data_IF_598668146020
#
_entry.id   IF_598668146020
#
_cell.length_a   1.000
_cell.length_b   1.000
_cell.length_c   1.000
_cell.angle_alpha   90.00
_cell.angle_beta   90.00
_cell.angle_gamma   90.00
#
_symmetry.space_group_name_H-M   'P 1'
#
loop_
_entity.id
_entity.type
_entity.pdbx_description
1 polymer ?
#
# COMPACT_ATOMS: atom_id res chain seq x y z
N UNK A 1 27.37 -10.56 23.51
CA UNK A 1 27.51 -11.57 22.76
C UNK A 1 28.33 -10.87 21.14
N UNK A 2 29.65 -12.03 21.21
CA UNK A 2 30.92 -11.15 20.16
C UNK A 2 29.97 -11.27 18.96
N UNK A 3 30.17 -9.76 18.09
CA UNK A 3 29.62 -9.37 16.87
C UNK A 3 29.73 -10.18 15.93
N UNK A 4 31.26 -11.05 15.77
CA UNK A 4 31.71 -11.74 15.43
C UNK A 4 30.49 -13.18 14.98
N UNK A 5 30.59 -13.59 15.57
CA UNK A 5 29.15 -14.77 15.80
C UNK A 5 28.23 -14.17 14.96
N UNK A 6 27.91 -13.08 15.50
CA UNK A 6 26.42 -12.89 14.94
C UNK A 6 26.49 -12.91 12.96
N UNK A 7 27.43 -12.11 12.93
CA UNK A 7 27.93 -11.72 11.59
C UNK A 7 27.94 -13.19 10.44
N UNK A 8 28.45 -13.95 11.28
CA UNK A 8 29.02 -14.94 10.50
C UNK A 8 27.09 -16.10 10.48
N UNK A 9 26.42 -16.03 11.68
CA UNK A 9 25.25 -16.79 10.97
C UNK A 9 24.46 -15.66 9.90
N UNK A 10 24.52 -14.29 10.18
CA UNK A 10 23.35 -14.00 8.99
C UNK A 10 24.27 -14.37 8.00
N UNK A 11 25.78 -14.25 7.64
CA UNK A 11 25.90 -14.89 6.40
C UNK A 11 25.63 -15.88 5.67
N UNK A 12 25.40 -16.77 6.61
CA UNK A 12 25.29 -18.25 6.30
C UNK A 12 24.00 -18.05 5.91
N UNK A 13 22.72 -17.33 6.46
CA UNK A 13 21.27 -17.24 6.58
C UNK A 13 20.92 -16.54 5.47
N UNK A 14 21.85 -15.53 5.08
CA UNK A 14 22.71 -14.66 3.84
C UNK A 14 22.34 -15.93 2.76
N UNK A 15 23.38 -16.49 2.63
CA UNK A 15 23.54 -17.75 1.46
C UNK A 15 22.68 -18.79 1.37
N UNK A 16 21.68 -19.13 2.48
CA UNK A 16 20.75 -19.92 2.51
C UNK A 16 19.73 -19.90 2.11
N UNK A 17 19.16 -18.28 2.09
CA UNK A 17 17.71 -18.36 2.09
C UNK A 17 17.39 -16.59 1.16
N UNK A 18 19.10 -16.75 0.53
CA UNK A 18 19.12 -15.20 -0.60
C UNK A 18 18.23 -15.46 -2.10
N UNK A 19 17.32 -16.35 -2.12
CA UNK A 19 16.15 -16.66 -2.82
C UNK A 19 14.94 -16.88 -2.21
N UNK A 20 15.00 -17.30 -1.38
CA UNK A 20 13.40 -17.72 -0.56
C UNK A 20 13.72 -17.70 1.30
N UNK A 21 12.89 -16.64 1.51
CA UNK A 21 12.50 -16.77 3.48
C UNK A 21 12.30 -18.09 3.62
N UNK A 22 12.56 -18.83 4.82
CA UNK A 22 12.04 -19.72 5.68
C UNK A 22 10.65 -19.11 5.83
N UNK A 23 9.65 -20.56 5.53
CA UNK A 23 8.03 -20.01 5.83
C UNK A 23 7.90 -19.88 7.53
N UNK A 24 8.68 -19.99 8.04
CA UNK A 24 8.00 -18.83 10.01
C UNK A 24 9.30 -18.25 9.70
N UNK A 25 9.89 -17.41 8.94
CA UNK A 25 10.80 -16.44 9.01
C UNK A 25 10.97 -15.22 10.51
N UNK A 26 10.03 -15.13 10.96
CA UNK A 26 9.68 -14.21 12.24
C UNK A 26 10.21 -15.47 13.51
N UNK A 27 9.74 -16.64 13.46
CA UNK A 27 10.38 -17.18 14.47
C UNK A 27 12.01 -17.89 14.50
N UNK A 28 11.93 -18.01 13.16
CA UNK A 28 13.91 -18.17 12.56
C UNK A 28 14.51 -16.81 13.07
N UNK A 29 13.93 -15.58 12.68
CA UNK A 29 15.15 -14.34 13.35
C UNK A 29 14.74 -14.63 15.22
N UNK A 30 13.74 -14.66 16.05
CA UNK A 30 13.28 -14.35 17.00
C UNK A 30 14.49 -15.73 17.71
N UNK A 31 14.20 -17.14 16.91
CA UNK A 31 15.01 -18.58 17.50
C UNK A 31 16.50 -17.79 17.34
N UNK A 32 17.37 -17.52 16.48
CA UNK A 32 18.63 -17.54 15.58
C UNK A 32 19.30 -16.34 16.55
N UNK A 33 18.62 -15.17 16.78
CA UNK A 33 18.91 -13.70 16.63
C UNK A 33 18.31 -13.34 17.79
N UNK A 34 17.33 -14.19 18.57
CA UNK A 34 16.90 -13.20 19.77
C UNK A 34 15.75 -12.01 19.32
N UNK A 35 15.65 -11.57 17.98
CA UNK A 35 14.80 -10.33 17.83
C UNK A 35 13.10 -11.18 17.73
N UNK A 36 12.31 -10.00 18.45
CA UNK A 36 11.15 -10.16 18.19
C UNK A 36 10.69 -9.21 16.99
N UNK A 37 10.23 -9.70 16.22
CA UNK A 37 9.86 -8.90 14.78
C UNK A 37 8.48 -8.60 14.92
N UNK A 38 7.45 -8.69 16.41
CA UNK A 38 5.79 -8.52 16.16
C UNK A 38 6.07 -6.77 16.05
N UNK A 39 4.55 -6.33 15.42
CA UNK A 39 4.21 -5.00 14.73
C UNK A 39 3.29 -4.72 15.18
N UNK A 40 3.05 -3.63 15.02
CA UNK A 40 1.93 -3.31 14.79
C UNK A 40 1.64 -2.02 13.53
N UNK A 41 0.63 -2.23 12.66
CA UNK A 41 0.04 -1.78 11.53
C UNK A 41 -1.70 -1.03 11.57
N UNK A 42 -1.77 -0.10 11.70
CA UNK A 42 -3.01 0.69 11.40
C UNK A 42 -3.79 -0.38 12.90
N UNK A 43 -3.57 -0.28 13.76
CA UNK A 43 -3.46 -1.14 15.18
C UNK A 43 -3.71 -2.27 15.01
N UNK A 44 -3.75 -2.94 13.72
CA UNK A 44 -3.53 -4.43 13.49
C UNK A 44 -2.24 -4.88 14.04
N UNK A 45 -2.01 -6.35 14.41
CA UNK A 45 -0.71 -6.93 15.33
C UNK A 45 -0.38 -7.66 13.61
N UNK A 46 0.52 -7.62 13.78
CA UNK A 46 1.53 -8.42 12.54
C UNK A 46 2.91 -9.17 13.12
N UNK A 47 3.20 -10.16 12.28
CA UNK A 47 4.17 -11.27 12.67
C UNK A 47 5.55 -10.40 12.84
N UNK A 48 5.64 -9.55 11.28
CA UNK A 48 6.60 -8.75 11.49
C UNK A 48 6.70 -7.24 10.54
N UNK A 49 7.23 -6.71 10.19
CA UNK A 49 7.26 -5.02 9.57
C UNK A 49 7.29 -5.52 8.10
N UNK A 50 7.64 -6.10 7.90
CA UNK A 50 7.88 -6.68 6.20
C UNK A 50 6.72 -6.95 5.55
N UNK A 51 6.54 -5.72 4.45
CA UNK A 51 4.96 -5.90 3.55
C UNK A 51 5.24 -4.94 2.46
N UNK A 52 4.32 -4.90 1.63
CA UNK A 52 4.57 -4.46 0.29
C UNK A 52 3.55 -2.97 -0.03
N UNK A 53 3.96 -1.89 -0.28
CA UNK A 53 3.19 -0.89 -0.32
C UNK A 53 2.81 -0.45 -1.74
N UNK A 54 1.95 0.53 -2.23
CA UNK A 54 1.04 0.67 -2.86
C UNK A 54 1.59 0.66 -4.16
N UNK A 55 1.25 -0.16 -5.43
CA UNK A 55 1.98 -0.01 -6.79
C UNK A 55 1.73 -0.87 -8.09
N UNK A 56 2.70 -1.10 -8.31
CA UNK A 56 2.20 -2.44 -9.81
C UNK A 56 2.69 -3.73 -9.39
N UNK A 57 2.97 -3.78 -8.09
CA UNK A 57 3.11 -5.50 -7.40
C UNK A 57 1.48 -5.71 -6.43
N UNK A 58 1.09 -4.44 -6.82
CA UNK A 58 -0.74 -5.05 -5.79
C UNK A 58 -1.92 -4.90 -6.73
N UNK A 59 -1.90 -5.35 -7.88
CA UNK A 59 -3.11 -4.96 -8.67
C UNK A 59 -3.85 -6.41 -9.01
N UNK A 60 -3.39 -7.30 -8.25
CA UNK A 60 -4.44 -8.39 -9.04
C UNK A 60 -4.23 -9.47 -7.87
N UNK A 61 -5.19 -10.59 -7.91
CA UNK A 61 -5.26 -11.81 -6.64
C UNK A 61 -4.35 -12.66 -6.52
N UNK A 62 -3.48 -13.02 -8.06
CA UNK A 62 -2.40 -13.50 -7.79
C UNK A 62 -1.54 -12.80 -7.48
N UNK A 63 -1.22 -11.56 -7.45
CA UNK A 63 0.21 -11.05 -6.50
C UNK A 63 -0.23 -10.91 -5.66
N UNK A 64 -1.40 -10.81 -4.94
CA UNK A 64 -1.79 -11.29 -3.28
C UNK A 64 -1.75 -12.20 -2.60
N UNK A 65 -1.89 -13.59 -3.72
CA UNK A 65 -1.72 -14.83 -2.95
C UNK A 65 0.24 -15.39 -3.29
N UNK A 66 0.56 -14.32 -4.23
CA UNK A 66 1.59 -14.66 -4.32
C UNK A 66 2.27 -14.30 -2.92
N UNK A 67 2.15 -12.99 -2.72
CA UNK A 67 2.51 -12.29 -1.24
C UNK A 67 2.32 -12.94 0.35
N UNK A 68 1.37 -13.71 -0.09
CA UNK A 68 0.76 -14.14 1.26
C UNK A 68 1.40 -15.65 0.99
N UNK A 69 1.65 -16.54 0.10
CA UNK A 69 2.54 -16.97 0.03
C UNK A 69 4.67 -16.89 0.92
N UNK A 70 4.20 -15.94 -0.56
CA UNK A 70 6.22 -15.62 0.05
C UNK A 70 5.84 -15.05 1.74
N UNK A 71 5.12 -14.89 2.65
CA UNK A 71 5.46 -14.78 4.10
C UNK A 71 5.14 -13.09 4.92
N UNK A 72 4.64 -12.39 3.47
CA UNK A 72 4.19 -10.92 3.46
C UNK A 72 3.39 -10.37 4.45
N UNK A 73 3.76 -9.79 5.48
CA UNK A 73 2.79 -9.43 6.72
C UNK A 73 1.40 -8.26 6.44
N UNK A 74 2.02 -7.57 5.02
CA UNK A 74 0.81 -6.78 4.88
C UNK A 74 1.45 -6.43 3.23
N UNK A 75 0.02 -6.07 2.54
CA UNK A 75 0.02 -5.22 1.55
C UNK A 75 -0.77 -4.24 1.28
N UNK A 76 -0.63 -3.37 1.09
CA UNK A 76 -1.28 -1.92 0.62
C UNK A 76 -1.80 -2.10 -1.43
N UNK A 77 -2.96 -2.09 -1.61
CA UNK A 77 -3.15 -2.10 -2.84
C UNK A 77 -2.88 -0.75 -3.45
N UNK A 78 -3.21 -0.88 -4.98
CA UNK A 78 -2.59 -0.24 -6.03
C UNK A 78 -3.72 0.75 -5.43
N UNK A 79 -3.35 2.10 -5.38
CA UNK A 79 -4.05 3.45 -5.50
C UNK A 79 -5.12 3.41 -6.47
N UNK A 80 -6.47 3.55 -6.22
CA UNK A 80 -7.66 3.81 -6.53
C UNK A 80 -8.32 5.18 -7.04
N UNK A 81 -8.18 5.93 -7.79
CA UNK A 81 -8.77 6.99 -7.46
C UNK A 81 -10.45 7.12 -7.82
N UNK A 82 -10.74 7.94 -6.22
CA UNK A 82 -12.24 8.07 -6.40
C UNK A 82 -12.95 8.62 -7.00
N UNK A 83 -14.28 8.07 -7.26
CA UNK A 83 -15.38 8.32 -7.65
C UNK A 83 -16.46 8.64 -6.95
N UNK A 84 -17.58 9.66 -8.08
CA UNK A 84 -18.72 9.78 -7.46
C UNK A 84 -19.89 8.82 -7.89
N UNK A 85 -21.11 8.70 -7.71
CA UNK A 85 -22.00 7.46 -8.27
C UNK A 85 -21.99 7.55 -9.50
N UNK A 86 -22.06 8.73 -10.34
CA UNK A 86 -21.98 8.44 -11.52
C UNK A 86 -21.02 8.31 -12.74
N UNK A 87 -19.87 7.73 -11.65
CA UNK A 87 -18.21 7.37 -12.03
C UNK A 87 -17.39 8.75 -12.40
N UNK A 88 -17.82 9.93 -12.09
CA UNK A 88 -16.75 10.90 -12.27
C UNK A 88 -15.25 11.40 -11.06
N UNK A 89 -14.77 11.08 -11.55
CA UNK A 89 -13.12 11.44 -11.30
C UNK A 89 -12.67 12.62 -11.43
N UNK A 90 -12.47 13.52 -9.99
CA UNK A 90 -11.68 14.93 -9.91
C UNK A 90 -10.28 14.90 -10.30
N UNK A 91 -9.94 13.59 -9.69
CA UNK A 91 -8.50 12.89 -10.15
C UNK A 91 -8.05 11.99 -11.30
N UNK A 92 -8.52 12.06 -12.14
CA UNK A 92 -8.94 11.17 -13.63
C UNK A 92 -7.62 11.30 -14.45
N UNK A 93 -6.35 12.03 -13.86
CA UNK A 93 -5.30 12.37 -14.73
C UNK A 93 -4.29 11.40 -13.77
N UNK A 94 -5.10 10.88 -12.94
CA UNK A 94 -3.82 9.81 -11.69
C UNK A 94 -4.19 8.47 -12.49
N UNK A 95 -5.74 8.25 -13.19
CA UNK A 95 -5.72 6.71 -13.45
C UNK A 95 -4.88 6.67 -14.65
N UNK A 96 -3.32 6.64 -15.25
CA UNK A 96 -2.81 6.64 -16.66
C UNK A 96 -2.19 4.94 -16.58
N UNK A 97 -2.85 4.28 -17.42
CA UNK A 97 -2.61 2.79 -17.95
C UNK A 97 -0.65 2.51 -18.00
N UNK A 98 -0.22 3.98 -18.62
CA UNK A 98 1.34 3.78 -18.78
C UNK A 98 2.11 3.20 -17.82
N UNK A 99 2.73 1.89 -17.84
CA UNK A 99 3.71 1.23 -17.31
C UNK A 99 4.77 1.46 -17.94
N UNK A 100 5.76 2.41 -17.62
CA UNK A 100 6.97 2.41 -18.24
C UNK A 100 8.30 2.55 -17.05
N UNK A 101 8.68 1.16 -17.10
CA UNK A 101 10.14 1.11 -16.40
C UNK A 101 10.87 2.29 -16.96
N UNK A 102 11.35 3.35 -16.24
CA UNK A 102 12.20 3.87 -16.74
C UNK A 102 13.70 3.68 -15.59
N UNK A 103 15.02 3.67 -15.97
CA UNK A 103 16.05 3.00 -15.52
C UNK A 103 17.00 4.32 -15.35
N UNK A 104 17.29 4.73 -14.15
CA UNK A 104 17.95 5.99 -14.40
C UNK A 104 19.12 5.83 -13.96
N UNK A 105 20.05 6.40 -13.85
CA UNK A 105 21.63 6.46 -12.87
C UNK A 105 21.39 7.82 -12.06
N UNK A 106 21.51 7.53 -11.30
CA UNK A 106 21.75 8.11 -9.40
C UNK A 106 23.07 8.26 -8.46
N UNK A 107 23.55 9.03 -8.95
CA UNK A 107 25.30 8.79 -8.25
C UNK A 107 25.83 7.70 -9.02
N UNK A 108 26.25 6.53 -7.84
CA UNK A 108 27.10 5.87 -8.16
C UNK A 108 26.20 4.11 -8.49
N UNK A 109 25.10 4.57 -8.51
CA UNK A 109 23.54 3.97 -8.14
C UNK A 109 23.03 3.68 -9.60
N UNK A 110 21.60 2.80 -9.64
CA UNK A 110 20.53 2.88 -10.60
C UNK A 110 19.15 3.54 -9.87
N UNK A 111 18.14 4.00 -10.05
CA UNK A 111 16.72 4.09 -9.38
C UNK A 111 16.14 3.63 -11.25
N UNK A 112 15.39 2.23 -10.52
CA UNK A 112 13.75 1.81 -11.53
C UNK A 112 12.69 2.39 -11.03
N UNK A 113 12.47 3.50 -11.78
CA UNK A 113 10.89 3.75 -11.79
C UNK A 113 9.88 3.74 -12.13
N UNK A 114 8.78 2.78 -11.90
CA UNK A 114 7.67 3.07 -12.23
C UNK A 114 7.26 4.32 -12.52
N UNK A 115 7.02 4.59 -14.13
CA UNK A 115 6.01 5.76 -14.43
C UNK A 115 5.10 4.65 -15.07
N UNK A 116 3.71 4.93 -14.01
CA UNK A 116 2.40 4.23 -14.29
C UNK A 116 1.54 5.17 -12.68
N UNK A 117 0.40 5.74 -13.54
CA UNK A 117 -0.25 6.44 -12.01
C UNK A 117 -1.49 5.47 -11.62
N UNK A 118 -2.05 5.57 -10.50
CA UNK A 118 -3.40 4.67 -9.90
C UNK A 118 -3.80 3.30 -10.60
N UNK A 119 -4.87 3.17 -10.39
CA UNK A 119 -5.51 2.57 -10.63
C UNK A 119 -6.20 2.46 -12.11
N UNK A 120 -6.24 1.53 -13.49
CA UNK A 120 -6.65 1.86 -14.27
C UNK A 120 -7.56 1.42 -15.07
N UNK A 121 -8.24 0.13 -14.46
CA UNK A 121 -9.12 -0.87 -14.24
C UNK A 121 -10.53 0.16 -13.70
N UNK A 122 -11.78 -0.76 -14.26
CA UNK A 122 -12.97 -0.54 -13.41
C UNK A 122 -13.28 -0.32 -12.24
N UNK A 123 -13.49 0.69 -11.22
CA UNK A 123 -13.93 0.35 -10.01
C UNK A 123 -14.23 -1.08 -9.02
N UNK A 124 -15.24 -1.64 -10.13
CA UNK A 124 -16.19 -2.87 -9.73
C UNK A 124 -14.83 -3.81 -9.62
N UNK A 125 -13.64 -3.90 -10.56
CA UNK A 125 -12.29 -4.41 -10.40
C UNK A 125 -11.79 -4.19 -9.24
N UNK A 126 -12.00 -3.20 -8.86
CA UNK A 126 -10.84 -2.82 -7.98
C UNK A 126 -11.61 -3.37 -6.03
N UNK A 127 -12.97 -3.44 -5.93
CA UNK A 127 -13.58 -3.77 -4.90
C UNK A 127 -13.56 -5.29 -4.68
N UNK A 128 -13.72 -5.76 -6.42
CA UNK A 128 -13.39 -7.55 -6.19
C UNK A 128 -11.92 -7.79 -5.49
N UNK A 129 -10.92 -6.94 -6.06
CA UNK A 129 -9.73 -7.16 -5.23
C UNK A 129 -9.73 -6.47 -3.98
N UNK A 130 -10.50 -5.93 -3.52
CA UNK A 130 -10.99 -5.40 -1.98
C UNK A 130 -11.38 -6.96 -1.26
N UNK A 131 -12.60 -6.99 -2.08
CA UNK A 131 -12.81 -8.80 -1.51
C UNK A 131 -11.97 -9.59 -0.98
N UNK A 132 -11.45 -9.86 -2.27
CA UNK A 132 -10.23 -10.73 -2.38
C UNK A 132 -9.36 -10.42 -1.23
N UNK A 133 -9.04 -9.45 -1.02
CA UNK A 133 -7.49 -9.05 0.27
C UNK A 133 -8.28 -9.64 1.65
N UNK A 134 -9.45 -8.71 1.41
CA UNK A 134 -10.49 -9.02 2.99
C UNK A 134 -10.25 -10.64 3.33
N UNK A 135 -10.64 -11.10 2.04
CA UNK A 135 -10.60 -12.96 3.04
C UNK A 135 -9.34 -13.48 2.93
N UNK A 136 -8.04 -12.62 2.41
CA UNK A 136 -6.80 -12.84 3.06
C UNK A 136 -6.27 -12.99 4.26
N UNK A 137 -7.12 -11.63 4.90
CA UNK A 137 -6.85 -10.70 5.95
C UNK A 137 -7.21 -11.37 7.22
N UNK A 138 -8.97 -11.98 6.98
CA UNK A 138 -9.58 -12.84 8.13
C UNK A 138 -9.11 -14.22 7.86
N UNK A 139 -8.34 -14.66 6.94
CA UNK A 139 -7.34 -15.91 6.93
C UNK A 139 -6.12 -15.57 7.86
N UNK A 140 -6.15 -14.59 8.19
CA UNK A 140 -4.31 -13.99 9.25
C UNK A 140 -3.23 -14.17 7.86
N UNK A 141 -3.55 -14.19 6.88
CA UNK A 141 -2.43 -14.62 5.68
C UNK A 141 -2.30 -13.55 5.39
N UNK A 142 -2.23 -12.66 5.00
CA UNK A 142 -1.60 -11.21 5.00
C UNK A 142 -3.10 -10.12 5.00
N UNK A 143 -2.37 -8.84 5.36
CA UNK A 143 -3.20 -7.92 5.87
C UNK A 143 -2.91 -7.28 4.33
N UNK A 144 -4.39 -6.56 4.37
CA UNK A 144 -4.89 -6.29 3.19
C UNK A 144 -5.09 -4.93 3.21
N UNK A 145 -4.58 -3.67 2.89
CA UNK A 145 -5.09 -2.28 2.81
C UNK A 145 -5.28 -1.54 1.44
N UNK A 146 -6.65 -1.42 1.34
CA UNK A 146 -7.38 -0.29 0.12
C UNK A 146 -6.03 0.97 0.53
N UNK A 147 -6.14 1.33 -0.59
CA UNK A 147 -5.51 3.01 -1.17
C UNK A 147 -6.64 3.65 -2.03
N UNK A 148 -6.86 4.67 -1.50
CA UNK A 148 -7.23 5.87 -2.35
C UNK A 148 -6.98 7.18 -2.41
N UNK A 149 -6.89 7.46 -3.66
CA UNK A 149 -6.85 9.02 -3.95
C UNK A 149 -8.08 9.92 -3.83
N UNK A 150 -8.50 10.36 -3.36
CA UNK A 150 -9.69 11.53 -3.48
C UNK A 150 -8.97 12.70 -3.78
N UNK A 151 -10.34 13.39 -4.16
CA UNK A 151 -10.16 15.20 -4.46
C UNK A 151 -9.16 15.63 -3.42
N UNK A 152 -8.38 16.30 -3.90
CA UNK A 152 -7.36 16.69 -3.00
C UNK A 152 -7.78 18.41 -2.82
N UNK A 153 -8.80 18.90 -2.40
CA UNK A 153 -9.42 20.61 -2.33
C UNK A 153 -7.95 21.32 -2.99
N UNK A 154 -7.76 22.89 -3.74
CA UNK A 154 -7.19 23.88 -3.24
C UNK A 154 -7.82 24.56 -2.33
N UNK A 155 -7.25 25.40 -1.13
CA UNK A 155 -7.34 26.29 -0.07
C UNK A 155 -8.38 26.78 -0.55
N UNK A 156 -9.13 27.21 -1.20
CA UNK A 156 -10.20 28.51 -1.85
C UNK A 156 -11.54 27.01 -1.99
N UNK A 157 -11.17 26.17 -2.29
CA UNK A 157 -11.98 25.09 -2.98
C UNK A 157 -12.68 23.95 -1.98
N UNK A 158 -14.09 23.84 -2.10
CA UNK A 158 -14.73 23.19 -2.01
C UNK A 158 -14.35 21.63 -1.73
N UNK A 159 -14.56 20.96 -1.16
CA UNK A 159 -14.31 19.24 -1.34
C UNK A 159 -15.46 18.83 -2.14
N UNK A 160 -15.09 17.71 -2.73
CA UNK A 160 -16.08 17.16 -3.67
C UNK A 160 -16.76 15.50 -2.92
N UNK A 161 -17.61 16.24 -1.84
CA UNK A 161 -18.40 15.10 -0.55
C UNK A 161 -18.46 13.83 -1.46
N UNK A 162 -19.21 13.56 -2.64
CA UNK A 162 -19.81 12.93 -3.37
C UNK A 162 -19.08 11.82 -3.87
N UNK A 163 -17.42 11.92 -4.30
CA UNK A 163 -16.27 11.33 -4.31
C UNK A 163 -16.19 10.77 -3.21
N UNK A 164 -16.16 11.15 -2.20
CA UNK A 164 -15.66 10.90 -0.98
C UNK A 164 -16.68 10.01 0.11
N UNK A 165 -17.59 10.52 0.11
CA UNK A 165 -18.90 9.29 0.70
C UNK A 165 -18.90 8.08 -0.56
N UNK A 166 -19.48 8.26 -1.81
CA UNK A 166 -19.69 7.21 -2.42
C UNK A 166 -18.20 6.01 -2.64
N UNK A 167 -17.44 6.47 -2.61
CA UNK A 167 -16.27 5.38 -3.21
C UNK A 167 -15.81 4.75 -1.12
N UNK A 168 -15.95 5.86 -0.55
CA UNK A 168 -15.92 5.32 0.78
C UNK A 168 -16.71 3.85 1.27
N UNK A 169 -17.90 4.11 1.06
CA UNK A 169 -19.18 3.62 0.81
C UNK A 169 -18.89 2.25 0.57
N UNK A 170 -18.78 2.54 -0.80
CA UNK A 170 -18.59 1.19 -2.09
C UNK A 170 -17.38 0.35 -1.14
N UNK A 171 -16.02 0.74 -0.48
CA UNK A 171 -15.14 -0.05 0.14
C UNK A 171 -15.55 -0.23 0.92
N UNK A 172 -16.23 0.11 2.62
CA UNK A 172 -16.69 -0.32 3.27
C UNK A 172 -17.47 -1.47 3.13
N UNK A 173 -18.33 -1.63 1.58
CA UNK A 173 -19.43 -2.75 2.15
C UNK A 173 -18.86 -3.61 1.45
N UNK A 174 -17.92 -3.33 0.27
CA UNK A 174 -16.93 -4.36 -0.22
C UNK A 174 -16.37 -5.30 0.96
N UNK A 175 -15.65 -4.76 2.15
CA UNK A 175 -14.67 -5.08 3.06
C UNK A 175 -15.81 -5.36 3.95
N UNK A 176 -16.77 -4.94 4.52
CA UNK A 176 -18.08 -5.80 5.18
C UNK A 176 -17.92 -5.64 6.84
N UNK A 177 -16.40 -5.85 7.43
CA UNK A 177 -16.43 -5.60 8.64
C UNK A 177 -15.85 -4.10 9.31
N UNK A 178 -16.30 -3.70 10.74
CA UNK A 178 -15.38 -2.33 10.76
C UNK A 178 -14.37 -2.77 11.73
N UNK A 179 -13.16 -2.13 12.24
CA UNK A 179 -13.01 -0.66 10.59
C UNK A 179 -12.54 -1.51 9.73
N UNK A 180 -13.16 -0.43 8.37
CA UNK A 180 -12.12 -0.23 7.09
C UNK A 180 -10.96 0.33 7.62
N UNK A 181 -9.64 -0.57 7.21
CA UNK A 181 -8.43 -0.29 7.66
C UNK A 181 -7.93 0.92 5.70
N UNK A 182 -7.93 2.27 5.89
CA UNK A 182 -7.38 2.70 4.24
C UNK A 182 -6.55 3.47 4.38
N UNK A 183 -5.55 3.23 3.18
CA UNK A 183 -4.59 3.88 2.83
C UNK A 183 -5.35 5.07 2.29
N UNK A 184 -4.85 7.06 2.68
CA UNK A 184 -5.16 8.13 2.31
C UNK A 184 -4.29 8.61 1.48
N UNK A 185 -3.87 8.29 -0.77
CA UNK A 185 -2.97 8.78 -1.18
C UNK A 185 -2.77 10.14 -1.35
N UNK A 186 -1.85 10.72 -0.80
CA UNK A 186 -1.86 12.19 -1.38
C UNK A 186 -0.87 12.42 -1.61
N UNK A 187 -0.06 11.18 -2.04
CA UNK A 187 1.51 11.03 -2.95
C UNK A 187 1.26 12.85 -4.10
N UNK A 188 2.32 13.25 -3.82
CA UNK A 188 2.17 14.27 -4.90
C UNK A 188 2.20 14.14 -6.31
N UNK A 189 1.20 15.63 -6.96
CA UNK A 189 0.71 15.40 -8.23
C UNK A 189 1.82 15.67 -9.39
N UNK A 190 3.28 14.58 -8.82
CA UNK A 190 4.09 14.49 -9.94
C UNK A 190 4.36 14.73 -11.66
N UNK A 191 3.61 15.90 -11.80
CA UNK A 191 3.55 16.46 -12.88
C UNK A 191 4.48 17.45 -12.87
N UNK A 192 5.90 17.72 -12.04
CA UNK A 192 6.63 18.95 -11.71
C UNK A 192 6.38 19.33 -10.55
N UNK A 193 7.51 19.75 -9.62
CA UNK A 193 7.06 20.66 -8.67
C UNK A 193 6.81 20.19 -6.95
N UNK A 194 7.07 21.03 -6.18
CA UNK A 194 7.84 21.42 -4.86
C UNK A 194 6.92 21.19 -4.04
N UNK A 195 7.53 19.91 -2.95
CA UNK A 195 6.51 19.44 -1.99
C UNK A 195 5.58 20.60 -0.91
N UNK A 196 6.88 21.59 -1.09
CA UNK A 196 6.14 22.59 0.25
C UNK A 196 4.10 22.97 -0.08
N UNK A 197 4.25 23.22 -1.71
CA UNK A 197 3.06 24.04 -1.71
C UNK A 197 1.74 23.60 -1.30
N UNK A 198 1.88 21.92 -1.41
CA UNK A 198 1.04 21.17 -1.11
C UNK A 198 0.15 21.20 0.75
N UNK A 199 1.24 21.19 1.35
CA UNK A 199 1.27 20.89 2.79
C UNK A 199 0.59 21.55 3.40
N UNK A 200 -0.20 22.72 3.38
CA UNK A 200 -1.38 22.93 3.44
C UNK A 200 -2.93 22.30 3.25
N UNK A 201 -2.79 21.94 2.48
CA UNK A 201 -3.77 21.28 1.45
C UNK A 201 -4.28 20.17 2.22
N UNK A 202 -2.97 19.29 2.77
CA UNK A 202 -3.07 17.74 2.95
C UNK A 202 -3.55 18.10 4.38
N UNK A 203 -2.61 19.26 5.21
CA UNK A 203 -3.07 19.49 6.64
C UNK A 203 -4.56 19.61 6.85
N UNK A 204 -5.36 19.91 6.05
CA UNK A 204 -6.87 20.72 5.99
C UNK A 204 -7.30 19.53 5.65
N UNK A 205 -6.95 18.51 4.50
CA UNK A 205 -7.65 17.34 4.49
C UNK A 205 -7.72 16.08 5.52
N UNK A 206 -6.87 16.20 6.26
CA UNK A 206 -6.48 14.80 7.61
C UNK A 206 -7.85 15.06 8.78
N UNK A 207 -8.05 16.45 9.40
CA UNK A 207 -8.99 16.01 9.94
C UNK A 207 -10.40 16.02 9.79
N UNK A 208 -10.40 16.41 8.48
CA UNK A 208 -11.93 16.77 7.62
C UNK A 208 -12.64 15.96 6.69
N UNK A 209 -11.52 14.73 6.48
CA UNK A 209 -11.81 14.10 5.62
C UNK A 209 -12.17 12.31 6.26
N UNK A 210 -11.78 12.47 7.48
CA UNK A 210 -11.13 11.45 8.68
C UNK A 210 -12.98 10.43 8.24
N UNK A 211 -13.94 11.22 8.38
CA UNK A 211 -15.60 10.42 8.55
C UNK A 211 -16.17 11.32 8.14
N UNK A 212 -16.65 12.21 7.18
CA UNK A 212 -17.99 12.90 6.62
C UNK A 212 -18.53 11.70 5.53
#
# INVERSE_FOLDING_TARGET
>A
MSSSSSRDSLTKDFERFKRELPRDFPAHVRDTYRIDLSAHYLGQPLPHPVGKGSGQLSLNTGQLETDADAGLAFAVLKTVIAQDEAGAQSMAAWAIHETKMKVERRGDGWTVTWKGRGWDRSFDDYLTLVRFGRDLTRGGRLLTVPSVKYHLPRLAEPFRDAEYAYTTRALAEAWRESPLLLEKDFSPTLAGDPLADEKPQIRRCTPTCGWR
#
